data_IF_211196271599
#
_entry.id   IF_211196271599
#
_cell.length_a   1.000
_cell.length_b   1.000
_cell.length_c   1.000
_cell.angle_alpha   90.00
_cell.angle_beta   90.00
_cell.angle_gamma   90.00
#
_symmetry.space_group_name_H-M   'P 1'
#
loop_
_entity.id
_entity.type
_entity.pdbx_description
1 polymer ?
#
# COMPACT_ATOMS: atom_id res chain seq x y z
N UNK A 1 1.00 3.01 31.75
CA UNK A 1 -0.44 4.23 31.78
C UNK A 1 -0.46 4.43 30.28
N UNK A 2 -1.83 4.53 29.81
CA UNK A 2 -2.13 5.18 28.07
C UNK A 2 -2.56 6.44 28.25
N UNK A 3 -1.90 7.17 27.20
CA UNK A 3 -2.26 8.21 26.79
C UNK A 3 -2.63 8.84 25.58
N UNK A 4 -3.19 9.66 25.30
CA UNK A 4 -3.80 10.25 24.10
C UNK A 4 -3.49 11.66 23.82
N UNK A 5 -2.71 12.38 23.10
CA UNK A 5 -2.85 13.58 23.22
C UNK A 5 -2.47 13.85 21.73
N UNK A 6 -2.75 15.16 21.28
CA UNK A 6 -2.36 15.42 20.02
C UNK A 6 -0.83 16.34 19.66
N UNK A 7 -0.46 16.94 21.03
CA UNK A 7 0.60 17.54 21.15
C UNK A 7 1.96 16.88 20.92
N UNK A 8 2.77 17.20 20.05
CA UNK A 8 3.84 16.45 19.41
C UNK A 8 4.78 16.62 20.49
N UNK A 9 5.10 17.60 20.68
CA UNK A 9 6.40 18.06 21.88
C UNK A 9 5.61 17.40 23.13
N UNK A 10 5.06 17.39 23.69
CA UNK A 10 4.60 16.52 24.68
C UNK A 10 4.41 14.81 24.77
N UNK A 11 3.89 14.57 23.62
CA UNK A 11 4.46 13.04 23.31
C UNK A 11 5.87 12.62 23.44
N UNK A 12 6.63 13.47 22.67
CA UNK A 12 8.06 13.52 22.49
C UNK A 12 8.69 13.20 23.76
N UNK A 13 8.25 13.84 24.84
CA UNK A 13 9.46 13.73 26.03
C UNK A 13 8.69 12.57 26.97
N UNK A 14 7.25 12.43 26.78
CA UNK A 14 7.14 11.45 27.56
C UNK A 14 6.61 9.69 27.13
N UNK A 15 6.42 10.15 26.08
CA UNK A 15 6.15 8.40 25.35
C UNK A 15 7.11 7.64 25.02
N UNK A 16 7.57 6.56 25.44
CA UNK A 16 8.65 5.32 25.08
C UNK A 16 7.93 4.56 23.89
N UNK A 17 6.84 4.57 23.70
CA UNK A 17 5.84 3.45 22.37
C UNK A 17 4.64 4.68 22.38
N UNK A 18 4.73 4.15 20.88
CA UNK A 18 3.40 4.89 19.84
C UNK A 18 2.61 3.67 19.32
N UNK A 19 0.96 3.79 19.06
CA UNK A 19 0.23 2.95 18.53
C UNK A 19 0.01 3.84 17.36
N UNK A 20 -0.19 3.58 16.30
CA UNK A 20 -0.69 4.36 15.01
C UNK A 20 -2.06 3.21 14.41
N UNK A 21 -3.12 3.44 15.08
CA UNK A 21 -4.16 3.42 14.63
C UNK A 21 -4.88 3.34 13.25
N UNK A 22 -4.80 2.60 11.92
CA UNK A 22 -5.74 2.63 10.93
C UNK A 22 -6.36 1.74 10.58
N UNK A 23 -6.95 2.23 8.96
CA UNK A 23 -8.14 1.22 8.45
C UNK A 23 -7.91 -0.31 8.80
N UNK A 24 -6.52 -0.34 8.32
CA UNK A 24 -5.86 -1.94 8.16
C UNK A 24 -5.22 -2.64 9.39
N UNK A 25 -5.86 -1.37 10.59
CA UNK A 25 -5.03 -2.51 11.67
C UNK A 25 -4.17 -1.52 13.36
N UNK A 26 -3.19 -2.10 13.57
CA UNK A 26 -3.05 -1.22 14.65
C UNK A 26 -1.25 -1.80 14.84
N UNK A 27 -0.11 -0.40 14.46
CA UNK A 27 1.03 -0.64 14.26
C UNK A 27 1.97 -0.19 15.36
N UNK A 28 2.67 -0.40 16.34
CA UNK A 28 3.60 -0.33 17.06
C UNK A 28 4.29 0.16 16.76
N UNK A 29 5.06 1.27 17.25
CA UNK A 29 6.28 1.77 17.40
C UNK A 29 7.37 2.11 18.82
N UNK A 30 8.68 2.22 18.29
CA UNK A 30 9.51 2.18 19.68
C UNK A 30 9.99 3.25 19.75
N UNK A 31 10.46 3.90 20.98
CA UNK A 31 10.75 5.51 21.34
C UNK A 31 9.73 6.51 20.85
N UNK A 32 10.16 7.71 21.28
CA UNK A 32 9.10 9.05 21.28
C UNK A 32 8.99 9.16 19.54
N UNK A 33 8.22 10.23 19.72
CA UNK A 33 7.11 11.06 18.43
C UNK A 33 7.96 11.11 17.42
N UNK A 34 9.19 11.89 17.71
CA UNK A 34 10.60 12.06 16.62
C UNK A 34 10.48 10.17 16.11
N UNK A 35 11.15 9.17 17.09
CA UNK A 35 11.89 8.44 16.21
C UNK A 35 10.27 7.63 15.46
N UNK A 36 9.29 7.97 15.78
CA UNK A 36 7.72 7.14 15.21
C UNK A 36 7.96 7.61 13.61
N UNK A 37 7.65 8.99 13.79
CA UNK A 37 8.03 9.82 12.67
C UNK A 37 8.92 9.21 11.28
N UNK A 38 10.27 9.28 11.63
CA UNK A 38 10.99 8.58 11.26
C UNK A 38 11.00 6.62 10.75
N UNK A 39 10.87 5.94 11.76
CA UNK A 39 10.31 4.50 11.09
C UNK A 39 8.99 4.60 10.38
N UNK A 40 7.94 5.47 10.55
CA UNK A 40 6.81 5.45 9.89
C UNK A 40 7.49 5.82 8.44
N UNK A 41 8.07 7.32 7.88
CA UNK A 41 8.10 7.03 7.08
C UNK A 41 9.39 5.90 5.73
N UNK A 42 10.25 5.09 6.81
CA UNK A 42 11.55 3.74 6.57
C UNK A 42 9.79 3.01 6.33
N UNK A 43 9.38 2.45 6.67
CA UNK A 43 8.16 1.46 6.52
C UNK A 43 7.62 1.73 5.41
N UNK A 44 6.70 2.94 5.24
CA UNK A 44 6.43 3.31 4.10
C UNK A 44 6.89 3.08 2.80
N UNK A 45 8.43 3.48 2.95
CA UNK A 45 8.96 3.60 1.71
C UNK A 45 9.50 1.90 1.61
N UNK A 46 9.82 1.32 2.13
CA UNK A 46 9.84 -0.37 2.55
C UNK A 46 8.88 -0.82 1.86
N UNK A 47 7.32 -0.82 2.35
CA UNK A 47 6.33 -1.04 1.77
C UNK A 47 6.22 -0.90 0.38
N UNK A 48 6.61 0.36 0.02
CA UNK A 48 6.24 0.98 -1.46
C UNK A 48 7.45 -0.09 -2.27
N UNK A 49 8.05 0.09 -2.00
CA UNK A 49 9.49 -0.77 -2.73
C UNK A 49 9.07 -2.00 -3.11
N UNK A 50 8.92 -2.84 -1.61
CA UNK A 50 8.09 -4.24 -1.78
C UNK A 50 7.19 -4.34 -2.90
N UNK A 51 6.15 -3.99 -3.08
CA UNK A 51 5.48 -3.24 -3.67
C UNK A 51 5.68 -3.45 -4.99
N UNK A 52 6.25 -2.50 -5.65
CA UNK A 52 6.82 -2.24 -6.70
C UNK A 52 7.66 -3.56 -7.53
N UNK A 53 8.46 -4.19 -6.34
CA UNK A 53 9.54 -5.15 -6.80
C UNK A 53 8.33 -6.58 -7.49
N UNK A 54 7.42 -6.55 -6.44
CA UNK A 54 6.23 -7.62 -6.73
C UNK A 54 5.39 -7.52 -7.91
N UNK A 55 5.06 -5.90 -8.32
CA UNK A 55 4.52 -5.50 -9.23
C UNK A 55 5.46 -5.95 -10.30
N UNK A 56 6.74 -5.73 -10.69
CA UNK A 56 7.02 -6.04 -11.78
C UNK A 56 8.08 -7.45 -12.05
N UNK A 57 7.66 -8.33 -10.80
CA UNK A 57 7.45 -9.56 -11.31
C UNK A 57 6.35 -10.09 -11.87
N UNK A 58 5.50 -9.75 -11.22
CA UNK A 58 4.05 -10.56 -11.85
C UNK A 58 4.13 -9.45 -13.65
N UNK A 59 4.59 -8.49 -13.69
CA UNK A 59 4.80 -8.14 -15.07
C UNK A 59 5.68 -8.87 -15.55
N UNK A 60 7.04 -9.06 -15.59
CA UNK A 60 7.35 -9.89 -16.37
C UNK A 60 7.11 -11.66 -16.23
N UNK A 61 6.23 -12.02 -15.31
CA UNK A 61 5.83 -13.68 -15.43
C UNK A 61 4.32 -13.22 -17.03
N UNK A 62 3.64 -12.30 -16.43
CA UNK A 62 2.75 -12.68 -17.59
C UNK A 62 3.58 -12.10 -19.19
N UNK A 63 4.43 -11.45 -19.08
CA UNK A 63 5.21 -11.48 -20.83
C UNK A 63 5.61 -12.48 -20.60
N UNK A 64 6.31 -13.65 -19.90
CA UNK A 64 7.01 -14.97 -20.28
C UNK A 64 5.22 -15.69 -20.88
N UNK A 65 4.31 -16.16 -19.83
CA UNK A 65 3.22 -15.79 -20.09
C UNK A 65 2.97 -15.97 -22.09
N UNK A 66 2.56 -14.45 -22.34
CA UNK A 66 2.13 -14.24 -23.30
C UNK A 66 2.81 -14.64 -24.38
N UNK A 67 4.32 -14.44 -24.39
CA UNK A 67 4.90 -15.24 -25.12
C UNK A 67 4.88 -16.50 -25.84
N UNK A 68 4.56 -17.31 -24.43
CA UNK A 68 4.90 -18.66 -24.84
C UNK A 68 3.13 -19.42 -24.56
N UNK A 69 2.24 -18.67 -24.50
CA UNK A 69 0.95 -19.13 -24.50
C UNK A 69 0.66 -19.61 -26.13
N UNK A 70 1.08 -18.63 -27.10
CA UNK A 70 0.99 -18.29 -28.30
C UNK A 70 2.14 -19.68 -29.56
N UNK A 71 3.05 -20.51 -28.29
CA UNK A 71 3.57 -21.65 -28.78
C UNK A 71 3.18 -23.17 -28.40
N UNK A 72 3.21 -24.08 -29.62
CA UNK A 72 2.31 -24.95 -28.74
C UNK A 72 3.02 -26.17 -27.99
N UNK A 73 4.37 -26.12 -28.07
CA UNK A 73 5.10 -26.97 -27.30
C UNK A 73 5.25 -26.59 -25.76
N UNK A 74 5.34 -24.62 -25.32
CA UNK A 74 5.67 -24.56 -24.08
C UNK A 74 4.23 -23.92 -23.53
N UNK A 75 2.97 -24.63 -23.86
CA UNK A 75 1.23 -24.09 -24.35
C UNK A 75 0.87 -24.32 -22.67
N UNK A 76 1.31 -26.06 -22.14
CA UNK A 76 0.62 -26.58 -20.91
C UNK A 76 1.58 -25.73 -20.01
N UNK A 77 2.76 -25.28 -19.98
CA UNK A 77 3.70 -24.62 -19.03
C UNK A 77 3.13 -23.04 -18.68
N UNK A 78 2.89 -22.49 -19.95
CA UNK A 78 2.35 -21.55 -19.67
C UNK A 78 1.28 -21.14 -19.24
N UNK A 79 0.22 -22.11 -19.27
CA UNK A 79 -0.94 -22.02 -18.20
C UNK A 79 -0.68 -22.93 -16.80
N UNK A 80 0.17 -23.55 -16.80
CA UNK A 80 0.43 -23.81 -15.63
C UNK A 80 0.42 -22.67 -14.75
N UNK A 81 1.67 -21.66 -15.13
CA UNK A 81 1.95 -20.46 -14.84
C UNK A 81 0.99 -19.55 -14.47
N UNK A 82 0.53 -19.21 -15.36
CA UNK A 82 -0.56 -18.62 -15.54
C UNK A 82 -1.62 -18.52 -14.01
N UNK A 83 -1.87 -20.13 -13.65
CA UNK A 83 -3.00 -20.36 -13.14
C UNK A 83 -2.46 -19.97 -11.07
N UNK A 84 -0.94 -20.24 -11.39
CA UNK A 84 -0.50 -19.77 -10.45
C UNK A 84 -0.88 -18.10 -10.48
N UNK A 85 -0.02 -17.37 -10.96
CA UNK A 85 0.14 -16.32 -11.12
C UNK A 85 -1.18 -15.42 -10.91
N UNK A 86 -2.03 -15.55 -11.08
CA UNK A 86 -3.97 -15.48 -10.82
C UNK A 86 -4.46 -15.54 -9.73
N UNK A 87 -3.80 -17.30 -9.14
CA UNK A 87 -4.00 -17.03 -7.16
C UNK A 87 -3.07 -16.07 -6.56
N UNK A 88 -2.12 -16.01 -6.96
CA UNK A 88 -1.05 -14.98 -6.47
C UNK A 88 -1.77 -13.66 -6.34
N UNK A 89 -1.95 -13.38 -7.38
CA UNK A 89 -2.91 -11.40 -7.77
C UNK A 89 -4.15 -11.61 -6.73
N UNK A 90 -4.77 -12.77 -6.86
CA UNK A 90 -6.28 -13.29 -6.30
C UNK A 90 -6.05 -12.35 -4.56
N UNK A 91 -4.82 -13.49 -3.98
CA UNK A 91 -4.26 -12.79 -2.73
C UNK A 91 -3.84 -11.85 -2.07
N UNK A 92 -3.04 -11.32 -3.22
CA UNK A 92 -2.83 -9.58 -3.16
C UNK A 92 -3.74 -8.77 -3.20
N UNK A 93 -4.81 -8.63 -3.92
CA UNK A 93 -6.18 -8.01 -4.21
C UNK A 93 -6.54 -8.54 -2.72
N UNK A 94 -6.54 -9.26 -1.86
CA UNK A 94 -7.63 -9.47 -0.53
C UNK A 94 -7.53 -8.90 0.45
N UNK A 95 -5.92 -8.93 0.44
CA UNK A 95 -4.81 -8.78 1.96
C UNK A 95 -3.57 -8.54 1.65
N UNK A 96 -3.34 -7.42 0.32
CA UNK A 96 -2.11 -6.64 -0.29
C UNK A 96 -0.74 -7.77 -0.15
N UNK A 97 0.80 -7.08 -0.29
CA UNK A 97 1.70 -7.61 -0.75
C UNK A 97 2.32 -8.58 0.13
N UNK A 98 1.84 -7.66 1.82
CA UNK A 98 2.36 -8.27 3.21
C UNK A 98 2.06 -9.95 3.02
N UNK A 99 0.78 -10.78 2.46
CA UNK A 99 0.76 -11.79 2.30
C UNK A 99 1.58 -12.48 1.59
N UNK A 100 2.33 -11.92 0.89
CA UNK A 100 3.17 -12.92 -0.28
C UNK A 100 4.73 -13.08 0.33
N UNK A 101 5.54 -11.71 1.29
CA UNK A 101 5.98 -12.09 1.85
C UNK A 101 6.35 -12.35 3.01
N UNK A 102 4.95 -13.14 4.44
CA UNK A 102 5.17 -13.71 4.99
C UNK A 102 4.84 -15.45 4.54
N UNK A 103 5.68 -16.46 5.32
CA UNK A 103 5.34 -17.41 4.93
C UNK A 103 4.17 -18.39 5.04
N UNK A 104 2.73 -17.73 5.63
CA UNK A 104 1.62 -17.86 6.03
C UNK A 104 0.82 -17.56 4.89
N UNK A 105 1.30 -18.06 3.76
CA UNK A 105 0.69 -18.38 2.22
C UNK A 105 -0.75 -19.37 2.47
N UNK A 106 -0.14 -20.69 2.99
CA UNK A 106 -1.04 -22.05 3.40
C UNK A 106 -2.00 -21.63 4.43
N UNK A 107 -2.02 -20.64 5.21
CA UNK A 107 -3.10 -20.46 6.02
C UNK A 107 -4.04 -19.45 5.31
N UNK A 108 -3.53 -18.18 4.73
CA UNK A 108 -4.26 -17.22 4.34
C UNK A 108 -5.55 -18.07 3.19
N UNK A 109 -4.84 -18.89 2.31
CA UNK A 109 -5.46 -19.79 1.18
C UNK A 109 -6.77 -20.30 1.45
N UNK A 110 -6.91 -20.62 2.82
CA UNK A 110 -7.60 -21.40 3.79
C UNK A 110 -9.16 -20.45 4.32
N UNK A 111 -8.91 -18.98 4.35
CA UNK A 111 -9.66 -18.33 4.99
C UNK A 111 -9.89 -17.00 3.83
N UNK A 112 -9.36 -16.76 2.87
CA UNK A 112 -9.58 -16.02 1.58
C UNK A 112 -10.56 -17.19 0.73
N UNK A 113 -11.88 -16.77 0.76
CA UNK A 113 -12.84 -17.85 -0.48
C UNK A 113 -12.51 -16.77 -1.59
N UNK A 114 -10.76 -17.62 -2.55
CA UNK A 114 -10.57 -17.78 -3.71
C UNK A 114 -11.53 -17.87 -4.33
N UNK A 115 -12.27 -17.01 -4.96
CA UNK A 115 -12.64 -17.73 -6.07
C UNK A 115 -12.13 -18.31 -7.22
N UNK A 116 -13.15 -19.07 -7.75
CA UNK A 116 -12.53 -20.34 -9.08
C UNK A 116 -12.27 -19.74 -9.98
N UNK A 117 -13.23 -18.60 -10.21
CA UNK A 117 -13.04 -17.79 -11.87
C UNK A 117 -12.12 -17.91 -12.33
N UNK A 118 -11.77 -18.79 -13.54
CA UNK A 118 -10.37 -18.80 -14.57
C UNK A 118 -10.54 -17.12 -15.00
N UNK A 119 -9.26 -16.49 -14.86
CA UNK A 119 -8.99 -15.11 -15.70
C UNK A 119 -8.53 -15.94 -16.83
N UNK A 120 -8.51 -14.55 -17.61
CA UNK A 120 -8.01 -14.57 -19.13
C UNK A 120 -6.72 -13.82 -18.81
N UNK A 121 -6.10 -13.92 -20.05
CA UNK A 121 -4.70 -13.06 -19.77
C UNK A 121 -4.68 -11.40 -20.02
N UNK A 122 -5.64 -11.43 -20.76
CA UNK A 122 -6.18 -9.76 -20.86
C UNK A 122 -6.56 -9.09 -19.41
N UNK A 123 -7.47 -9.92 -18.61
CA UNK A 123 -8.36 -9.58 -17.49
C UNK A 123 -7.00 -9.31 -16.29
N UNK A 124 -6.18 -10.87 -16.63
CA UNK A 124 -4.94 -10.76 -15.22
C UNK A 124 -4.14 -9.46 -15.47
N UNK A 125 -4.31 -9.12 -16.56
CA UNK A 125 -2.94 -7.78 -16.59
C UNK A 125 -3.74 -6.25 -16.26
N UNK A 126 -5.06 -6.40 -16.56
CA UNK A 126 -5.81 -4.98 -16.09
C UNK A 126 -5.76 -5.44 -14.46
N UNK A 127 -5.99 -6.27 -13.85
CA UNK A 127 -5.91 -6.73 -11.91
C UNK A 127 -4.47 -6.42 -11.35
N UNK A 128 -3.47 -6.79 -12.56
CA UNK A 128 -1.90 -6.31 -12.20
C UNK A 128 -2.10 -4.83 -12.18
N UNK A 129 -2.55 -3.97 -12.90
CA UNK A 129 -2.24 -2.95 -13.14
C UNK A 129 -3.39 -1.90 -12.19
N UNK A 130 -4.15 -2.62 -11.68
CA UNK A 130 -5.36 -1.69 -10.60
C UNK A 130 -4.60 -2.34 -9.40
N UNK A 131 -3.52 -3.22 -9.03
CA UNK A 131 -3.28 -3.15 -7.83
C UNK A 131 -3.09 -1.69 -7.46
N UNK A 132 -3.36 -1.55 -6.47
CA UNK A 132 -3.19 -0.13 -5.28
C UNK A 132 -1.87 -0.43 -4.45
N UNK A 133 -1.23 0.63 -4.58
CA UNK A 133 -0.08 0.69 -3.02
C UNK A 133 -0.60 0.62 -1.96
N UNK A 134 0.08 -0.21 -1.07
CA UNK A 134 -0.26 -0.76 0.18
C UNK A 134 -0.71 0.62 1.22
N UNK A 135 1.00 1.94 0.61
CA UNK A 135 0.66 2.88 1.64
C UNK A 135 -0.15 4.24 1.10
N UNK A 136 -1.11 4.83 2.00
CA UNK A 136 -1.83 5.88 1.67
C UNK A 136 -0.77 6.73 2.34
N UNK A 137 -0.53 7.50 1.25
CA UNK A 137 0.47 8.57 2.11
C UNK A 137 -0.23 9.90 1.89
N UNK A 138 -0.55 10.81 2.75
CA UNK A 138 -1.43 12.09 3.03
C UNK A 138 -0.58 12.97 1.87
N UNK A 139 -1.44 13.17 0.48
CA UNK A 139 -0.83 14.16 -0.54
C UNK A 139 -0.12 15.19 0.01
N UNK A 140 0.40 15.34 -0.46
CA UNK A 140 1.71 16.56 -0.33
C UNK A 140 1.04 17.79 -1.06
N UNK A 141 0.54 18.64 -0.56
CA UNK A 141 -0.07 19.80 -0.59
C UNK A 141 0.70 20.93 -0.70
N UNK A 142 1.40 21.23 -1.84
CA UNK A 142 2.25 22.20 -2.57
C UNK A 142 1.26 23.67 -2.39
N UNK A 143 1.38 24.10 -1.30
CA UNK A 143 0.37 25.20 -1.21
C UNK A 143 1.24 26.48 -1.92
N UNK A 144 1.54 27.36 -2.93
CA UNK A 144 1.86 28.49 -3.44
C UNK A 144 1.34 29.60 -3.01
N UNK A 145 1.59 30.24 -1.78
CA UNK A 145 0.32 30.94 -1.12
C UNK A 145 1.24 32.49 -1.66
N UNK A 146 0.74 33.69 -2.86
CA UNK A 146 1.63 34.49 -3.38
C UNK A 146 0.40 35.50 -2.17
N UNK A 147 1.13 36.64 -1.96
CA UNK A 147 0.83 37.75 -0.91
C UNK A 147 0.59 39.12 -2.29
N UNK A 148 -0.48 39.88 -2.46
CA UNK A 148 -0.48 40.58 -2.97
C UNK A 148 -0.22 42.40 -2.37
N UNK A 149 -0.07 41.64 -0.34
CA UNK A 149 0.08 42.83 0.34
C UNK A 149 1.14 42.47 1.57
N UNK A 150 2.00 43.98 1.67
CA UNK A 150 3.14 43.77 2.50
C UNK A 150 2.44 43.83 4.20
N UNK A 151 1.30 43.23 4.56
CA UNK A 151 1.02 43.65 5.76
C UNK A 151 0.85 41.82 6.55
N UNK A 152 1.73 41.97 7.45
CA UNK A 152 1.90 40.67 8.20
C UNK A 152 1.06 39.56 8.97
N UNK A 153 -0.51 39.73 8.22
CA UNK A 153 -2.11 38.99 8.07
C UNK A 153 -1.90 38.04 7.46
N UNK A 154 -1.72 36.94 6.70
CA UNK A 154 -2.11 36.36 5.76
C UNK A 154 -3.63 35.45 6.27
N UNK A 155 -4.45 36.08 5.74
CA UNK A 155 -5.92 35.93 5.46
C UNK A 155 -6.16 35.24 4.18
N UNK A 156 -6.12 33.60 4.78
CA UNK A 156 -7.13 32.45 3.66
C UNK A 156 -8.17 32.67 3.66
N UNK A 157 -8.95 32.98 2.75
CA UNK A 157 -10.17 32.94 2.29
C UNK A 157 -10.74 31.58 1.52
N UNK A 158 -11.38 30.69 1.99
CA UNK A 158 -12.22 29.94 1.00
C UNK A 158 -13.32 29.66 1.67
N UNK A 159 -14.53 29.06 0.75
CA UNK A 159 -15.86 29.08 0.93
C UNK A 159 -16.39 27.62 1.49
N UNK A 160 -15.33 26.68 0.81
CA UNK A 160 -15.65 25.26 0.90
C UNK A 160 -14.06 24.26 1.30
N UNK A 161 -13.30 24.88 1.76
CA UNK A 161 -12.00 24.05 2.54
C UNK A 161 -12.98 22.72 3.45
N UNK A 162 -12.55 21.64 3.39
CA UNK A 162 -12.47 20.60 4.07
C UNK A 162 -10.80 20.31 4.89
N UNK A 163 -10.51 20.86 5.72
CA UNK A 163 -9.26 20.88 6.54
C UNK A 163 -9.67 19.43 7.37
N UNK A 164 -9.38 18.14 6.88
CA UNK A 164 -9.39 17.02 7.89
C UNK A 164 -9.36 15.75 6.69
N UNK A 165 -9.64 14.54 7.35
CA UNK A 165 -9.84 13.02 6.36
C UNK A 165 -10.83 13.43 6.42
N UNK A 166 -11.91 12.93 4.83
CA UNK A 166 -13.24 12.55 4.73
C UNK A 166 -13.62 11.47 4.89
N UNK A 167 -14.80 11.66 6.06
CA UNK A 167 -15.15 10.67 6.96
C UNK A 167 -15.46 8.95 6.06
#
# INVERSE_FOLDING_TARGET
MLIVSHDRYFLDRVVDRIWEMSRSGMEEYRGNYSAYVVQRQERWERRESEFQTVRDTFLKELDYIKRNIARDSTRDQAVGRMRRLVRQVKAVEQGGVQILLNNKWSEVTSQVRISTERWEVMELEQHIKALQSPVTRPPHINMRLETNLRSGELVLRTSEMTVGYPD
#
